data_IF_392770528101
#
_entry.id   IF_392770528101
#
_cell.length_a   1.000
_cell.length_b   1.000
_cell.length_c   1.000
_cell.angle_alpha   90.00
_cell.angle_beta   90.00
_cell.angle_gamma   90.00
#
_symmetry.space_group_name_H-M   'P 1'
#
loop_
_entity.id
_entity.type
_entity.pdbx_description
1 polymer ?
#
# COMPACT_ATOMS: atom_id res chain seq x y z
N UNK A 1 4.30 -16.18 -9.81
CA UNK A 1 3.79 -14.04 -9.74
C UNK A 1 2.59 -14.25 -10.41
N UNK A 2 1.94 -13.57 -9.54
CA UNK A 2 0.50 -12.87 -10.11
C UNK A 2 0.76 -11.41 -11.15
N UNK A 3 0.29 -11.95 -12.61
CA UNK A 3 0.66 -10.97 -13.58
C UNK A 3 -0.18 -10.26 -13.58
N UNK A 4 -0.24 -8.56 -13.28
CA UNK A 4 -1.09 -7.57 -13.13
C UNK A 4 -1.51 -6.72 -14.39
N UNK A 5 -0.81 -7.29 -15.60
CA UNK A 5 -0.88 -6.77 -17.11
C UNK A 5 -2.00 -7.16 -17.86
N UNK A 6 -3.16 -8.13 -17.63
CA UNK A 6 -4.14 -8.34 -17.70
C UNK A 6 -5.14 -8.85 -16.97
N UNK A 7 -5.33 -7.70 -15.74
CA UNK A 7 -6.45 -8.60 -14.77
C UNK A 7 -7.82 -8.83 -14.87
N UNK A 8 -8.41 -8.70 -16.59
CA UNK A 8 -9.09 -9.44 -16.70
C UNK A 8 -9.46 -10.94 -16.66
N UNK A 9 -8.21 -11.45 -16.60
CA UNK A 9 -8.02 -12.82 -16.76
C UNK A 9 -8.29 -13.65 -15.05
N UNK A 10 -8.09 -12.37 -14.10
CA UNK A 10 -8.00 -12.79 -12.61
C UNK A 10 -9.34 -13.07 -12.29
N UNK A 11 -9.66 -14.24 -11.50
CA UNK A 11 -11.00 -14.46 -10.73
C UNK A 11 -11.04 -12.61 -9.62
N UNK A 12 -12.87 -12.51 -9.95
CA UNK A 12 -13.51 -11.86 -9.21
C UNK A 12 -12.60 -11.79 -7.51
N UNK A 13 -12.80 -12.82 -7.06
CA UNK A 13 -12.29 -13.00 -5.48
C UNK A 13 -10.39 -12.68 -5.80
N UNK A 14 -9.71 -13.01 -6.34
CA UNK A 14 -8.21 -12.57 -6.66
C UNK A 14 -8.33 -10.89 -6.65
N UNK A 15 -9.15 -10.24 -7.65
CA UNK A 15 -9.68 -9.27 -7.40
C UNK A 15 -10.06 -8.22 -6.41
N UNK A 16 -10.52 -8.78 -5.54
CA UNK A 16 -10.97 -8.59 -4.00
C UNK A 16 -9.16 -8.60 -2.87
N UNK A 17 -9.07 -9.65 -3.21
CA UNK A 17 -7.74 -9.61 -2.78
C UNK A 17 -6.85 -8.96 -2.73
N UNK A 18 -6.18 -8.55 -4.05
CA UNK A 18 -5.44 -7.17 -4.66
C UNK A 18 -5.67 -5.70 -4.37
N UNK A 19 -7.01 -5.61 -4.62
CA UNK A 19 -7.67 -4.36 -4.02
C UNK A 19 -8.08 -4.22 -2.43
N UNK A 20 -7.69 -5.16 -1.63
CA UNK A 20 -8.45 -4.90 -0.41
C UNK A 20 -6.24 -4.91 0.30
N UNK A 21 -5.65 -5.39 -0.42
CA UNK A 21 -4.09 -5.65 -0.21
C UNK A 21 -3.91 -3.87 -0.74
N UNK A 22 -3.87 -3.58 -2.04
CA UNK A 22 -3.88 -2.49 -2.48
C UNK A 22 -4.10 -1.21 -1.41
N UNK A 23 -5.54 -1.20 -0.47
CA UNK A 23 -6.17 -0.19 -0.18
C UNK A 23 -4.88 -0.37 1.03
N UNK A 24 -4.61 -1.33 1.98
CA UNK A 24 -3.71 -1.82 3.02
C UNK A 24 -2.22 -0.33 2.46
N UNK A 25 -2.01 -1.29 1.95
CA UNK A 25 -0.81 -0.53 1.23
C UNK A 25 -0.75 1.13 1.54
N UNK A 26 -1.88 1.47 0.77
CA UNK A 26 -1.80 3.31 0.55
C UNK A 26 -2.14 3.90 1.74
N UNK A 27 -2.98 2.81 2.85
CA UNK A 27 -3.27 3.05 3.98
C UNK A 27 -2.20 3.35 4.76
N UNK A 28 -0.87 2.53 4.64
CA UNK A 28 -0.04 2.31 5.60
C UNK A 28 0.94 3.62 5.00
N UNK A 29 1.30 3.89 3.96
CA UNK A 29 2.00 4.96 3.36
C UNK A 29 1.32 6.20 3.57
N UNK A 30 0.41 6.70 4.02
CA UNK A 30 -0.54 8.07 4.75
C UNK A 30 -0.17 7.82 6.18
N UNK A 31 -0.33 6.65 6.70
CA UNK A 31 0.03 6.50 8.55
C UNK A 31 1.42 6.84 8.36
N UNK A 32 2.29 6.02 7.84
CA UNK A 32 3.79 6.26 7.94
C UNK A 32 3.96 8.19 7.85
N UNK A 33 3.43 8.62 7.52
CA UNK A 33 3.70 10.52 7.12
C UNK A 33 2.60 10.95 8.41
N UNK A 34 1.47 10.63 8.82
CA UNK A 34 1.53 11.37 10.10
C UNK A 34 2.11 10.70 11.60
N UNK A 35 2.81 9.79 11.45
CA UNK A 35 3.72 9.52 12.75
C UNK A 35 4.72 10.17 12.45
N UNK A 36 5.79 10.43 10.99
CA UNK A 36 6.90 11.62 11.27
C UNK A 36 6.27 12.75 11.54
N UNK A 37 5.26 13.04 11.13
CA UNK A 37 4.36 14.57 11.44
C UNK A 37 3.98 14.48 13.28
N UNK A 38 3.75 13.41 13.61
CA UNK A 38 3.71 13.70 15.22
C UNK A 38 4.44 13.25 15.95
N UNK A 39 5.82 12.53 15.28
CA UNK A 39 7.24 13.13 15.52
C UNK A 39 7.76 14.22 15.59
N UNK A 40 7.53 15.37 14.96
CA UNK A 40 7.66 16.36 14.69
C UNK A 40 7.32 17.32 15.48
N UNK A 41 6.20 16.58 15.90
CA UNK A 41 5.56 17.55 17.00
C UNK A 41 6.14 17.15 18.20
N UNK A 42 5.63 15.88 18.70
CA UNK A 42 6.73 15.69 19.97
C UNK A 42 7.98 16.35 20.44
N UNK A 43 8.96 16.26 18.99
CA UNK A 43 10.19 17.00 18.76
C UNK A 43 10.25 18.39 19.73
N UNK A 44 9.09 19.20 19.01
CA UNK A 44 8.53 20.32 19.47
C UNK A 44 8.03 20.93 20.52
N UNK A 45 7.64 19.88 21.25
CA UNK A 45 6.67 20.01 22.65
C UNK A 45 5.33 20.48 22.21
N UNK A 46 4.83 19.58 21.18
CA UNK A 46 3.71 19.91 20.94
C UNK A 46 2.71 18.89 20.93
N UNK A 47 1.38 18.83 20.85
CA UNK A 47 0.84 17.81 20.87
C UNK A 47 0.70 16.89 19.88
N UNK A 48 0.39 15.36 19.60
CA UNK A 48 0.47 14.58 18.50
C UNK A 48 -0.99 15.80 17.49
N UNK A 49 -0.41 15.25 16.35
CA UNK A 49 -1.22 16.24 15.12
C UNK A 49 -2.50 15.08 14.56
N UNK A 50 -1.95 14.11 14.71
CA UNK A 50 -2.87 12.89 14.17
C UNK A 50 -2.63 11.93 15.38
N UNK A 51 -4.17 10.96 15.47
CA UNK A 51 -4.77 10.07 16.77
C UNK A 51 -3.71 9.05 16.06
N UNK A 52 -3.60 8.74 17.34
CA UNK A 52 -3.16 6.89 17.27
C UNK A 52 -3.92 5.95 15.45
N UNK A 53 -3.37 4.85 15.00
CA UNK A 53 -3.48 4.39 14.17
C UNK A 53 -4.54 3.07 15.38
N UNK A 54 -5.64 2.38 15.04
CA UNK A 54 -6.02 1.90 15.27
C UNK A 54 -7.14 0.50 14.41
N UNK A 55 -6.23 0.38 12.89
CA UNK A 55 -6.31 -0.23 12.00
C UNK A 55 -5.95 -1.66 12.00
N UNK A 56 -6.55 -3.21 12.49
CA UNK A 56 -6.08 -4.29 12.25
C UNK A 56 -5.09 -4.15 11.52
N UNK A 57 -3.98 -5.04 11.35
CA UNK A 57 -3.03 -5.56 10.28
C UNK A 57 -2.48 -4.36 9.76
N UNK A 58 -2.67 -2.89 10.11
CA UNK A 58 -1.93 -1.67 10.03
C UNK A 58 -0.31 -1.58 9.94
N UNK A 59 0.11 -2.30 11.33
CA UNK A 59 1.81 -2.22 11.38
C UNK A 59 2.44 -3.03 10.69
N UNK A 60 1.60 -4.55 10.43
CA UNK A 60 2.45 -4.89 9.62
C UNK A 60 2.37 -4.77 8.11
N UNK A 61 1.11 -4.09 7.54
CA UNK A 61 1.60 -3.20 6.28
C UNK A 61 2.46 -1.89 6.22
N UNK A 62 2.57 -1.74 7.51
CA UNK A 62 3.58 -0.51 7.45
C UNK A 62 4.92 -1.31 7.42
N UNK A 63 5.45 -2.08 8.12
CA UNK A 63 6.75 -2.78 8.50
C UNK A 63 7.07 -2.74 6.55
N UNK A 64 6.08 -3.71 6.28
CA UNK A 64 6.17 -4.05 4.57
C UNK A 64 6.21 -2.73 3.95
N UNK A 65 5.88 -1.53 3.53
CA UNK A 65 6.21 -0.37 3.42
C UNK A 65 6.96 0.20 3.60
N UNK A 66 7.25 0.28 4.45
CA UNK A 66 9.07 0.46 5.06
C UNK A 66 10.22 -0.36 4.25
N UNK A 67 9.71 -1.53 4.33
CA UNK A 67 10.84 -2.74 3.86
C UNK A 67 10.89 -2.15 2.22
N UNK A 68 9.46 -1.93 1.30
CA UNK A 68 9.11 -1.84 0.01
C UNK A 68 10.22 -0.69 -0.27
N UNK A 69 10.37 -0.11 0.56
CA UNK A 69 11.07 1.35 -0.25
C UNK A 69 12.93 1.22 -0.21
N UNK A 70 13.15 0.27 0.75
CA UNK A 70 14.38 -0.04 0.99
C UNK A 70 14.65 -1.39 -0.10
N UNK A 71 14.28 -2.13 -0.33
CA UNK A 71 14.40 -3.77 -1.23
C UNK A 71 14.63 -3.20 -2.49
N UNK A 72 15.69 -4.24 -2.75
CA UNK A 72 16.26 -4.15 -4.10
C UNK A 72 15.24 -4.74 -5.17
N UNK A 73 15.30 -4.64 -6.48
CA UNK A 73 14.72 -5.13 -7.48
C UNK A 73 15.37 -5.98 -8.07
N UNK A 74 16.90 -6.30 -7.32
CA UNK A 74 17.67 -7.47 -8.58
C UNK A 74 17.68 -8.77 -7.72
N UNK A 75 16.86 -9.26 -6.95
CA UNK A 75 16.45 -10.87 -6.31
C UNK A 75 14.83 -10.77 -5.85
N UNK A 76 14.48 -12.36 -6.05
CA UNK A 76 13.48 -12.34 -5.03
C UNK A 76 13.24 -12.21 -3.88
N UNK A 77 12.42 -11.32 -2.98
CA UNK A 77 12.58 -11.07 -1.91
C UNK A 77 11.82 -12.08 -0.79
N UNK A 78 13.15 -12.69 0.21
CA UNK A 78 12.84 -13.37 1.14
C UNK A 78 11.89 -13.13 2.10
N UNK A 79 11.20 -11.64 2.07
CA UNK A 79 10.13 -10.75 2.70
C UNK A 79 8.48 -11.82 2.36
N UNK A 80 8.23 -12.49 3.09
CA UNK A 80 6.61 -12.11 2.36
C UNK A 80 6.04 -11.54 1.77
N UNK A 81 5.00 -11.62 0.91
CA UNK A 81 4.47 -10.45 -0.27
C UNK A 81 5.36 -9.26 -0.73
N UNK A 82 6.43 -9.04 0.08
CA UNK A 82 6.74 -8.21 -0.66
C UNK A 82 7.14 -8.35 -2.00
N UNK A 83 7.32 -8.99 -2.94
CA UNK A 83 7.59 -9.23 -4.44
C UNK A 83 6.40 -8.37 -5.01
N UNK A 84 5.12 -9.53 -4.74
CA UNK A 84 3.65 -9.06 -5.12
C UNK A 84 3.19 -8.06 -4.29
N UNK A 85 3.51 -7.15 -2.96
CA UNK A 85 3.15 -5.85 -2.66
C UNK A 85 3.70 -4.57 -3.63
N UNK A 86 4.95 -4.98 -3.89
CA UNK A 86 5.72 -4.07 -5.05
C UNK A 86 5.45 -4.05 -6.14
N UNK A 87 4.67 -5.03 -7.12
CA UNK A 87 4.22 -5.28 -8.10
C UNK A 87 2.32 -4.75 -7.85
N UNK A 88 2.01 -5.13 -7.11
CA UNK A 88 0.25 -3.99 -6.69
C UNK A 88 0.78 -2.60 -7.04
N UNK A 89 1.77 -2.53 -6.08
CA UNK A 89 1.66 -0.99 -5.88
C UNK A 89 2.62 -0.33 -7.08
N UNK A 90 3.24 -0.84 -7.57
CA UNK A 90 3.85 -0.17 -8.90
C UNK A 90 2.64 -0.07 -9.82
N UNK A 91 2.12 -1.22 -10.26
CA UNK A 91 0.70 -0.81 -11.16
C UNK A 91 -0.20 0.45 -10.54
N UNK A 92 -0.34 0.21 -9.54
CA UNK A 92 -1.67 0.97 -9.06
C UNK A 92 -0.52 2.96 -9.16
N UNK A 93 0.12 2.94 -9.09
CA UNK A 93 1.05 4.21 -9.58
C UNK A 93 1.64 4.77 -11.07
N UNK A 94 1.23 3.60 -12.01
CA UNK A 94 1.62 3.73 -13.04
C UNK A 94 0.77 3.37 -14.42
N UNK A 95 -0.68 2.63 -13.57
CA UNK A 95 -1.84 2.42 -14.81
C UNK A 95 -2.65 4.19 -14.34
N UNK A 96 -3.20 4.13 -15.81
CA UNK A 96 -3.63 5.20 -16.31
C UNK A 96 -5.08 4.95 -17.00
N UNK A 97 -5.37 3.35 -16.84
CA UNK A 97 -6.59 2.75 -17.44
C UNK A 97 -7.73 2.92 -16.61
N UNK A 98 -8.53 3.95 -16.97
CA UNK A 98 -10.16 4.39 -16.32
C UNK A 98 -11.43 2.96 -16.06
N UNK A 99 -10.88 1.66 -17.07
CA UNK A 99 -11.64 0.81 -16.68
C UNK A 99 -10.64 -0.40 -16.09
N UNK A 100 -9.60 -0.11 -15.49
CA UNK A 100 -8.87 -0.99 -14.71
C UNK A 100 -9.45 -1.17 -13.45
N UNK A 101 -10.11 -2.55 -13.61
CA UNK A 101 -10.89 -3.29 -12.39
C UNK A 101 -9.91 -2.97 -11.27
N UNK A 102 -8.45 -3.32 -10.87
CA UNK A 102 -8.18 -2.82 -9.59
C UNK A 102 -7.86 -1.79 -9.22
N UNK A 103 -7.67 -0.40 -9.88
CA UNK A 103 -7.11 0.60 -9.78
C UNK A 103 -8.80 1.43 -10.04
N UNK A 104 -9.35 1.26 -10.85
CA UNK A 104 -11.07 2.21 -10.87
C UNK A 104 -11.83 2.34 -9.29
N UNK A 105 -11.82 1.53 -8.78
CA UNK A 105 -12.72 1.19 -7.41
C UNK A 105 -11.69 2.39 -6.47
N UNK A 106 -10.34 1.68 -6.37
CA UNK A 106 -9.85 2.31 -5.22
C UNK A 106 -9.54 4.37 -5.57
N UNK A 107 -9.22 4.42 -6.55
CA UNK A 107 -9.20 5.75 -7.00
C UNK A 107 -10.73 6.79 -6.61
N UNK A 108 -11.81 6.12 -6.77
CA UNK A 108 -13.12 7.04 -6.37
C UNK A 108 -13.12 6.62 -5.22
N UNK A 109 -12.44 6.13 -4.13
CA UNK A 109 -11.90 6.17 -2.67
C UNK A 109 -11.12 7.47 -2.19
N UNK A 110 -10.52 7.64 -2.76
CA UNK A 110 -8.76 8.38 -2.63
C UNK A 110 -8.65 9.43 -3.07
N UNK A 111 -10.22 10.14 -4.26
CA UNK A 111 -10.23 11.12 -4.74
C UNK A 111 -10.95 12.28 -3.54
#
# INVERSE_FOLDING_TARGET
MISLANPHELSPKTIKDIQQQLVFILHAVACISKDKQNAVCAQAGQPPRHPPCDLPNCQAFRQLTIHMRQCPLRQPCAVPYCDTSKAIYKHWRQCRNTECLVCTRIRCFVQ
#
